data_IF_576945654840
#
_entry.id   IF_576945654840
#
_cell.length_a   1.000
_cell.length_b   1.000
_cell.length_c   1.000
_cell.angle_alpha   90.00
_cell.angle_beta   90.00
_cell.angle_gamma   90.00
#
_symmetry.space_group_name_H-M   'P 1'
#
loop_
_entity.id
_entity.type
_entity.pdbx_description
1 polymer ?
#
# COMPACT_ATOMS: atom_id res chain seq x y z
N UNK A 1 -58.36 28.80 -52.29
CA UNK A 1 -56.80 29.46 -51.92
C UNK A 1 -56.79 29.00 -50.20
N UNK A 2 -55.61 27.62 -49.90
CA UNK A 2 -55.78 27.30 -48.86
C UNK A 2 -54.21 27.97 -48.44
N UNK A 3 -53.90 28.62 -47.41
CA UNK A 3 -52.87 29.43 -46.85
C UNK A 3 -52.17 28.62 -45.87
N UNK A 4 -50.45 27.75 -46.38
CA UNK A 4 -50.07 26.87 -45.65
C UNK A 4 -49.56 27.92 -44.87
N UNK A 5 -49.26 27.97 -43.52
CA UNK A 5 -48.97 28.31 -42.01
C UNK A 5 -48.26 28.04 -42.09
N UNK A 6 -46.96 28.26 -42.64
CA UNK A 6 -45.22 27.72 -42.06
C UNK A 6 -44.58 28.20 -40.63
N UNK A 7 -44.90 27.01 -39.88
CA UNK A 7 -44.27 27.15 -37.89
C UNK A 7 -42.83 27.40 -38.42
N UNK A 8 -42.08 28.77 -37.55
CA UNK A 8 -41.32 28.12 -37.23
C UNK A 8 -40.32 26.91 -36.96
N UNK A 9 -39.53 26.32 -37.04
CA UNK A 9 -38.49 25.84 -36.76
C UNK A 9 -37.93 25.79 -35.34
N UNK A 10 -38.37 25.87 -34.18
CA UNK A 10 -37.54 26.00 -32.73
C UNK A 10 -36.64 25.16 -32.96
N UNK A 11 -36.37 23.98 -32.94
CA UNK A 11 -35.61 23.02 -33.14
C UNK A 11 -34.26 23.55 -33.10
N UNK A 12 -33.85 24.39 -34.02
CA UNK A 12 -32.45 24.60 -34.31
C UNK A 12 -31.82 25.60 -33.74
N UNK A 13 -32.88 26.45 -32.74
CA UNK A 13 -32.10 27.35 -32.18
C UNK A 13 -31.66 26.27 -30.53
N UNK A 14 -32.50 25.57 -30.49
CA UNK A 14 -32.05 24.62 -28.46
C UNK A 14 -31.05 24.42 -28.83
N UNK A 15 -30.02 23.53 -30.39
CA UNK A 15 -28.96 22.55 -30.54
C UNK A 15 -27.92 23.76 -30.38
N UNK A 16 -27.97 25.19 -31.10
CA UNK A 16 -27.25 25.70 -31.02
C UNK A 16 -27.28 26.23 -29.37
N UNK A 17 -28.23 26.56 -28.80
CA UNK A 17 -27.47 26.91 -27.53
C UNK A 17 -27.14 26.03 -26.47
N UNK A 18 -27.71 24.59 -26.56
CA UNK A 18 -26.61 22.92 -26.38
C UNK A 18 -25.29 22.76 -26.07
N UNK A 19 -24.64 23.19 -27.76
CA UNK A 19 -23.38 23.13 -28.21
C UNK A 19 -22.23 24.00 -27.09
N UNK A 20 -22.63 24.98 -26.61
CA UNK A 20 -21.68 25.63 -25.88
C UNK A 20 -21.58 25.43 -24.07
N UNK A 21 -22.97 24.75 -23.77
CA UNK A 21 -23.13 23.94 -22.44
C UNK A 21 -22.72 22.76 -22.49
N UNK A 22 -22.82 21.66 -23.31
CA UNK A 22 -22.14 20.70 -23.52
C UNK A 22 -20.75 20.80 -23.39
N UNK A 23 -19.97 21.80 -23.94
CA UNK A 23 -18.69 22.39 -24.25
C UNK A 23 -17.97 22.60 -22.72
N UNK A 24 -19.05 23.21 -22.25
CA UNK A 24 -18.93 23.37 -20.90
C UNK A 24 -18.56 22.42 -19.54
N UNK A 25 -19.61 21.66 -19.80
CA UNK A 25 -19.90 20.78 -19.13
C UNK A 25 -18.72 19.67 -19.54
N UNK A 26 -18.21 19.49 -20.61
CA UNK A 26 -16.99 18.32 -20.94
C UNK A 26 -16.03 19.07 -20.57
N UNK A 27 -15.55 20.16 -20.38
CA UNK A 27 -14.40 21.10 -19.56
C UNK A 27 -14.58 21.27 -18.16
N UNK A 28 -15.79 20.50 -17.62
CA UNK A 28 -15.83 20.60 -16.44
C UNK A 28 -15.76 19.61 -15.57
N UNK A 29 -16.19 18.37 -16.41
CA UNK A 29 -16.07 17.00 -16.62
C UNK A 29 -14.79 16.59 -16.65
N UNK A 30 -13.73 17.25 -17.35
CA UNK A 30 -12.27 16.57 -17.34
C UNK A 30 -11.89 17.12 -15.74
N UNK A 31 -11.97 18.47 -15.74
CA UNK A 31 -10.82 18.79 -14.21
C UNK A 31 -12.07 18.09 -13.22
N UNK A 32 -13.20 17.94 -13.37
CA UNK A 32 -14.03 17.52 -11.69
C UNK A 32 -13.59 16.08 -11.84
N UNK A 33 -13.50 15.00 -13.06
CA UNK A 33 -12.92 13.83 -12.64
C UNK A 33 -11.78 13.32 -12.66
N UNK A 34 -10.82 13.99 -12.83
CA UNK A 34 -9.46 14.40 -12.38
C UNK A 34 -9.23 14.75 -10.94
N UNK A 35 -10.08 15.62 -10.54
CA UNK A 35 -10.06 15.88 -8.90
C UNK A 35 -10.68 14.34 -8.28
N UNK A 36 -11.55 14.12 -8.75
CA UNK A 36 -12.51 12.61 -8.29
C UNK A 36 -11.25 11.49 -8.32
N UNK A 37 -10.76 11.24 -9.38
CA UNK A 37 -9.61 10.04 -9.42
C UNK A 37 -8.33 10.81 -8.73
N UNK A 38 -8.20 11.92 -8.14
CA UNK A 38 -7.14 12.35 -7.20
C UNK A 38 -7.66 11.83 -6.00
N UNK A 39 -8.88 12.30 -5.86
CA UNK A 39 -9.56 11.63 -4.14
C UNK A 39 -9.61 10.38 -4.15
N UNK A 40 -9.84 9.88 -4.89
CA UNK A 40 -10.34 8.46 -5.22
C UNK A 40 -8.98 7.40 -5.25
N UNK A 41 -7.56 8.09 -5.40
CA UNK A 41 -6.43 7.22 -5.45
C UNK A 41 -6.14 7.88 -3.71
N UNK A 42 -6.35 8.60 -3.07
CA UNK A 42 -5.73 9.36 -1.79
C UNK A 42 -6.91 8.24 -1.30
N UNK A 43 -7.55 8.46 -1.78
CA UNK A 43 -8.93 7.33 -0.78
C UNK A 43 -9.09 6.22 -0.29
N UNK A 44 -8.35 5.45 -2.06
CA UNK A 44 -8.35 4.25 -2.12
C UNK A 44 -6.99 4.06 -2.77
N UNK A 45 -6.22 3.95 -2.01
CA UNK A 45 -4.81 3.41 -2.91
C UNK A 45 -4.61 2.17 -3.68
N UNK A 46 -4.10 2.31 -4.55
CA UNK A 46 -3.78 1.61 -5.46
C UNK A 46 -5.39 1.22 -6.03
N UNK A 47 -5.96 2.04 -6.42
CA UNK A 47 -7.34 2.01 -6.80
C UNK A 47 -7.55 1.64 -8.44
N UNK A 48 -8.61 0.62 -8.95
CA UNK A 48 -8.39 0.09 -10.09
C UNK A 48 -7.13 -1.66 -10.37
N UNK A 49 -6.24 -1.34 -9.26
CA UNK A 49 -5.82 -2.44 -9.08
C UNK A 49 -6.40 -4.00 -8.22
N UNK A 50 -6.93 -3.21 -6.86
CA UNK A 50 -7.94 -3.65 -6.26
C UNK A 50 -9.49 -3.61 -6.32
N UNK A 51 -10.50 -4.98 -6.11
CA UNK A 51 -11.37 -5.26 -6.21
C UNK A 51 -12.71 -4.09 -5.72
N UNK A 52 -12.03 -3.81 -4.33
CA UNK A 52 -12.51 -3.67 -3.37
C UNK A 52 -11.71 -3.11 -2.24
N UNK A 53 -12.24 -2.09 -1.02
CA UNK A 53 -11.50 -1.72 0.11
C UNK A 53 -12.58 -2.43 0.89
N UNK A 54 -11.75 -3.55 1.92
CA UNK A 54 -11.95 -4.21 3.04
C UNK A 54 -11.26 -4.29 4.07
N UNK A 55 -12.41 -4.15 4.56
CA UNK A 55 -11.50 -3.92 6.43
C UNK A 55 -11.59 -5.17 7.50
N UNK A 56 -11.78 -6.27 6.89
CA UNK A 56 -12.36 -6.93 7.36
C UNK A 56 -11.44 -8.55 7.49
N UNK A 57 -10.87 -9.17 6.44
CA UNK A 57 -9.59 -10.10 6.37
C UNK A 57 -8.41 -9.42 5.33
N UNK A 58 -7.19 -10.05 5.88
CA UNK A 58 -6.15 -9.92 5.13
C UNK A 58 -5.49 -11.33 4.01
N UNK A 59 -6.99 -11.44 3.21
CA UNK A 59 -7.37 -13.03 2.31
C UNK A 59 -6.12 -12.55 1.11
N UNK A 60 -6.45 -13.57 0.28
CA UNK A 60 -6.41 -13.15 -1.16
C UNK A 60 -7.45 -12.69 -1.93
N UNK A 61 -7.34 -12.61 -2.88
CA UNK A 61 -8.50 -11.42 -3.57
C UNK A 61 -8.77 -12.62 -4.79
N UNK A 62 -10.28 -12.47 -5.01
CA UNK A 62 -10.34 -13.54 -6.09
C UNK A 62 -10.61 -12.37 -7.37
N UNK A 63 -9.20 -12.23 -7.95
CA UNK A 63 -9.05 -11.52 -9.32
C UNK A 63 -7.94 -12.05 -9.85
N UNK A 64 -8.43 -12.14 -10.79
CA UNK A 64 -7.20 -12.31 -12.64
C UNK A 64 -5.66 -11.72 -12.13
N UNK A 65 -4.72 -12.17 -11.51
CA UNK A 65 -3.47 -11.50 -11.70
C UNK A 65 -3.17 -11.49 -12.63
N UNK A 66 -1.97 -9.71 -12.74
CA UNK A 66 -1.44 -9.61 -14.04
C UNK A 66 -0.37 -9.96 -14.50
N UNK A 67 -0.17 -10.61 -15.84
CA UNK A 67 0.99 -10.96 -16.63
C UNK A 67 2.22 -10.27 -15.63
N UNK A 68 2.12 -9.19 -15.93
CA UNK A 68 3.19 -8.49 -15.23
C UNK A 68 2.57 -7.20 -14.79
N UNK A 69 3.74 -6.90 -13.35
CA UNK A 69 3.27 -5.48 -13.01
C UNK A 69 4.45 -5.30 -12.47
N UNK A 70 4.81 -3.83 -12.63
CA UNK A 70 6.14 -2.73 -12.00
C UNK A 70 5.21 -2.02 -10.63
N UNK A 71 6.57 -2.78 -9.75
CA UNK A 71 5.55 -1.98 -8.39
C UNK A 71 7.08 -1.06 -8.25
N UNK A 72 6.88 0.07 -7.35
CA UNK A 72 7.75 1.09 -7.19
C UNK A 72 8.29 0.88 -5.88
N UNK A 73 9.56 0.92 -5.37
CA UNK A 73 10.35 0.96 -4.01
C UNK A 73 10.90 1.93 -3.77
N UNK A 74 10.98 2.61 -4.34
CA UNK A 74 12.38 4.05 -4.45
C UNK A 74 11.67 5.00 -2.77
N UNK A 75 10.55 4.87 -2.55
CA UNK A 75 9.86 5.28 -0.94
C UNK A 75 9.80 4.95 -0.09
N UNK A 76 10.73 3.98 0.27
CA UNK A 76 10.84 3.09 0.86
C UNK A 76 11.39 3.43 2.35
N UNK A 77 10.59 2.59 4.08
CA UNK A 77 11.11 3.01 4.86
C UNK A 77 11.40 1.60 5.29
N UNK A 78 12.46 1.49 6.49
CA UNK A 78 12.61 0.24 7.08
C UNK A 78 11.28 0.00 8.05
N UNK A 79 10.54 -1.24 8.35
CA UNK A 79 9.28 -0.88 8.96
C UNK A 79 9.88 -0.99 10.66
N UNK A 80 11.34 -1.68 10.87
CA UNK A 80 12.27 -1.50 12.37
C UNK A 80 13.48 -1.21 11.99
N UNK A 81 14.13 -0.55 12.84
CA UNK A 81 15.81 0.09 12.83
C UNK A 81 16.14 -1.59 13.08
N UNK A 82 15.66 -2.75 13.68
CA UNK A 82 16.37 -4.23 13.68
C UNK A 82 16.80 -4.51 12.02
N UNK A 83 18.28 -5.14 12.06
CA UNK A 83 18.92 -5.77 10.94
C UNK A 83 18.63 -7.13 11.49
N UNK A 84 18.44 -7.28 12.72
CA UNK A 84 18.62 -9.02 12.53
C UNK A 84 16.94 -9.74 12.20
N UNK A 85 17.42 -10.70 11.26
CA UNK A 85 16.22 -11.69 10.32
C UNK A 85 16.44 -12.56 11.67
N UNK A 86 15.45 -13.03 12.01
CA UNK A 86 14.94 -14.58 12.99
C UNK A 86 14.55 -15.50 12.62
N UNK A 87 13.40 -15.12 11.44
CA UNK A 87 13.11 -16.29 10.70
C UNK A 87 12.75 -15.83 9.40
N UNK A 88 13.08 -16.70 8.04
CA UNK A 88 12.82 -16.01 6.65
C UNK A 88 11.32 -17.10 6.11
N UNK A 89 11.20 -16.28 5.22
CA UNK A 89 9.86 -16.28 4.19
C UNK A 89 10.14 -18.21 3.67
N UNK A 90 8.65 -18.81 3.88
CA UNK A 90 8.78 -20.04 3.28
C UNK A 90 8.41 -21.32 3.78
N UNK A 91 8.99 -22.54 3.28
CA UNK A 91 8.17 -24.00 4.09
C UNK A 91 9.07 -23.74 5.56
N UNK A 92 7.97 -24.15 6.74
CA UNK A 92 9.02 -24.29 7.73
C UNK A 92 8.49 -25.58 8.27
N UNK A 93 9.23 -26.82 7.49
CA UNK A 93 9.27 -28.17 8.41
C UNK A 93 8.55 -28.99 9.91
N UNK A 94 8.79 -27.88 10.91
CA UNK A 94 8.81 -28.01 12.31
C UNK A 94 7.55 -27.64 12.24
N UNK A 95 7.10 -26.80 11.92
CA UNK A 95 5.46 -26.30 12.29
C UNK A 95 4.86 -26.76 10.68
N UNK A 96 5.26 -28.07 10.09
CA UNK A 96 4.44 -28.31 9.10
C UNK A 96 3.75 -26.77 8.13
N UNK A 97 3.96 -25.63 8.03
CA UNK A 97 3.02 -24.64 7.14
C UNK A 97 4.08 -23.79 7.03
N UNK A 98 3.53 -23.10 5.54
CA UNK A 98 4.24 -21.93 5.05
C UNK A 98 4.25 -20.58 6.05
N UNK A 99 5.27 -20.06 6.17
CA UNK A 99 6.06 -18.94 6.51
C UNK A 99 5.61 -17.75 5.39
N UNK A 100 4.40 -16.71 5.36
CA UNK A 100 4.57 -15.99 4.19
C UNK A 100 5.12 -14.25 4.52
N UNK A 101 5.86 -14.37 5.35
CA UNK A 101 6.56 -13.37 5.59
C UNK A 101 7.84 -13.43 6.59
N UNK A 102 8.52 -12.26 6.80
CA UNK A 102 10.09 -12.79 7.73
C UNK A 102 9.47 -12.33 9.40
N UNK A 103 10.12 -12.71 9.73
CA UNK A 103 10.34 -12.20 11.37
C UNK A 103 11.60 -11.53 12.04
N UNK A 104 11.44 -10.09 12.14
CA UNK A 104 12.49 -8.95 12.34
C UNK A 104 12.62 -9.44 13.92
N UNK A 105 13.77 -9.40 14.25
CA UNK A 105 13.90 -8.72 16.37
C UNK A 105 13.49 -7.82 16.43
N UNK A 106 12.76 -7.43 17.13
CA UNK A 106 12.32 -6.35 17.95
C UNK A 106 11.75 -6.54 19.74
N UNK A 107 12.20 -5.94 20.27
CA UNK A 107 11.57 -5.93 21.91
C UNK A 107 10.21 -5.11 21.64
N UNK A 108 9.43 -5.47 22.71
CA UNK A 108 8.26 -5.06 23.19
C UNK A 108 8.35 -3.75 23.60
N UNK A 109 7.86 -2.75 22.58
CA UNK A 109 7.94 -0.92 22.68
C UNK A 109 8.40 -0.86 21.77
N UNK A 110 9.41 -1.15 20.72
CA UNK A 110 9.94 -0.80 19.46
C UNK A 110 9.29 -0.27 18.59
N UNK A 111 9.42 0.80 18.22
CA UNK A 111 8.41 0.99 16.86
C UNK A 111 8.96 0.88 15.68
N UNK A 112 7.51 0.38 15.65
CA UNK A 112 7.17 -0.02 13.99
C UNK A 112 6.24 1.23 12.79
N UNK A 113 7.02 0.83 12.10
CA UNK A 113 6.82 2.19 10.72
C UNK A 113 5.95 1.39 9.61
N UNK A 114 5.69 1.92 8.87
CA UNK A 114 4.80 2.16 7.52
C UNK A 114 6.14 2.00 6.45
N UNK A 115 6.30 1.01 5.90
CA UNK A 115 6.71 0.51 4.93
C UNK A 115 6.59 1.98 3.70
N UNK A 116 5.97 2.65 3.22
CA UNK A 116 5.34 3.22 1.79
C UNK A 116 4.22 3.98 2.28
N UNK A 117 4.24 4.81 1.45
CA UNK A 117 3.02 5.48 2.01
C UNK A 117 2.20 4.72 1.68
N UNK A 118 0.62 5.28 2.10
CA UNK A 118 -0.61 3.77 1.89
C UNK A 118 -1.91 4.51 3.10
N UNK A 119 -2.86 3.90 2.61
CA UNK A 119 -4.20 3.90 4.19
C UNK A 119 -3.92 2.90 4.65
N UNK A 120 -4.70 2.62 5.65
CA UNK A 120 -4.47 1.40 7.09
C UNK A 120 -5.96 0.79 6.21
N UNK A 121 -6.20 -0.63 6.34
CA UNK A 121 -6.79 -1.04 5.55
C UNK A 121 -7.30 -2.09 6.79
N UNK A 122 -6.67 -2.24 7.83
CA UNK A 122 -7.16 -3.41 8.96
C UNK A 122 -6.32 -3.32 9.70
N UNK A 123 -6.84 -2.60 11.07
CA UNK A 123 -6.22 -2.84 12.66
C UNK A 123 -7.02 -3.67 13.56
N UNK A 124 -6.53 -4.52 13.65
CA UNK A 124 -7.14 -5.85 14.64
C UNK A 124 -6.43 -7.09 15.41
N UNK A 125 -7.34 -8.06 15.95
CA UNK A 125 -6.44 -9.11 16.88
C UNK A 125 -6.86 -9.90 17.03
N UNK A 126 -6.14 -11.19 15.15
CA UNK A 126 -6.00 -12.67 15.51
C UNK A 126 -5.81 -13.53 16.47
N UNK A 127 -6.50 -13.64 16.88
CA UNK A 127 -5.86 -14.90 17.95
C UNK A 127 -5.64 -16.08 17.44
N UNK A 128 -4.47 -16.42 17.92
CA UNK A 128 -3.68 -17.80 17.37
C UNK A 128 -3.35 -17.12 16.33
N UNK A 129 -3.34 -16.63 15.13
CA UNK A 129 -2.33 -15.87 14.48
C UNK A 129 -1.33 -14.53 14.69
N UNK A 130 -1.39 -13.42 13.58
CA UNK A 130 -0.72 -12.39 13.90
C UNK A 130 -0.93 -11.90 15.36
N UNK A 131 -1.89 -11.77 16.17
CA UNK A 131 -1.74 -11.60 17.01
C UNK A 131 -2.65 -9.50 17.43
N UNK A 132 -2.42 -8.73 17.59
CA UNK A 132 -2.40 -7.76 17.30
C UNK A 132 -1.61 -7.20 15.89
N UNK A 133 -2.28 -6.78 14.64
CA UNK A 133 -1.79 -6.54 13.50
C UNK A 133 -2.27 -5.45 13.05
N UNK A 134 -1.59 -4.86 11.61
CA UNK A 134 -2.02 -3.75 11.39
C UNK A 134 -1.89 -3.99 9.76
N UNK A 135 -2.67 -4.02 8.75
CA UNK A 135 -2.74 -3.88 7.62
C UNK A 135 -2.43 -2.66 6.53
N UNK A 136 -1.92 -2.63 5.58
CA UNK A 136 -1.82 -1.26 4.94
C UNK A 136 -1.47 -1.80 3.51
N UNK A 137 -2.73 -0.57 2.42
CA UNK A 137 -3.04 -0.72 0.97
C UNK A 137 -1.51 0.27 0.73
N UNK A 138 -0.73 0.30 -0.21
CA UNK A 138 0.21 1.10 -0.78
C UNK A 138 0.12 1.83 -1.68
N UNK A 139 0.05 2.90 -2.30
CA UNK A 139 0.47 3.29 -3.42
C UNK A 139 0.79 3.13 -4.46
N UNK A 140 1.86 1.96 -4.56
CA UNK A 140 2.65 1.45 -5.28
C UNK A 140 1.90 -0.11 -5.70
N UNK A 141 1.03 -0.58 -5.38
CA UNK A 141 0.35 -1.71 -5.28
C UNK A 141 0.26 -2.82 -4.54
N UNK A 142 1.44 -2.57 -3.07
CA UNK A 142 2.19 -3.90 -2.34
C UNK A 142 0.69 -4.04 -1.37
N UNK A 143 0.23 -4.22 -0.52
CA UNK A 143 0.19 -4.32 0.59
C UNK A 143 1.22 -5.06 1.97
N UNK A 144 1.63 -4.76 2.82
CA UNK A 144 2.17 -4.81 3.85
C UNK A 144 1.26 -5.30 5.29
N UNK A 145 1.96 -6.43 5.53
CA UNK A 145 1.28 -6.81 7.40
C UNK A 145 2.25 -6.95 8.09
N UNK A 146 1.90 -5.87 9.25
CA UNK A 146 2.56 -6.19 10.50
C UNK A 146 1.68 -6.42 11.60
N UNK A 147 2.64 -7.96 12.20
CA UNK A 147 1.96 -9.02 13.25
C UNK A 147 2.91 -8.84 14.51
N UNK A 148 2.33 -9.48 15.55
CA UNK A 148 2.70 -9.60 17.26
C UNK A 148 2.97 -8.51 17.95
N UNK A 149 2.14 -7.04 17.25
CA UNK A 149 1.93 -5.78 18.18
C UNK A 149 1.72 -5.84 19.74
N UNK A 150 2.27 -5.22 20.39
CA UNK A 150 2.08 -4.57 21.92
C UNK A 150 0.81 -4.07 21.63
N UNK A 151 1.17 -2.74 20.41
CA UNK A 151 0.15 -1.70 20.65
C UNK A 151 -0.42 -1.11 19.23
N UNK A 152 -1.25 -0.57 18.50
CA UNK A 152 -1.65 0.13 17.55
C UNK A 152 -1.86 1.07 17.97
N UNK A 153 -0.97 2.17 16.88
CA UNK A 153 -0.78 3.52 17.05
C UNK A 153 -1.38 4.60 16.09
N UNK A 154 -2.65 3.65 14.85
CA UNK A 154 -3.44 3.92 14.25
C UNK A 154 -4.74 3.76 14.35
N UNK A 155 -5.50 4.04 13.31
CA UNK A 155 -6.98 3.39 13.28
C UNK A 155 -7.07 2.66 11.70
N UNK A 156 -8.74 2.08 11.27
CA UNK A 156 -8.47 2.17 9.93
C UNK A 156 -8.91 2.64 9.33
N UNK A 157 -8.48 2.98 8.31
CA UNK A 157 -8.65 4.11 6.97
C UNK A 157 -7.87 5.19 7.55
N UNK A 158 -7.40 5.55 7.89
CA UNK A 158 -6.07 6.67 8.44
C UNK A 158 -5.02 6.42 7.26
N UNK A 159 -4.72 7.84 6.91
CA UNK A 159 -3.58 8.01 5.42
C UNK A 159 -1.97 7.91 6.24
N UNK A 160 -1.26 6.58 5.95
CA UNK A 160 -0.19 7.16 6.45
C UNK A 160 0.87 7.47 5.36
N UNK A 161 2.33 7.44 6.33
CA UNK A 161 3.44 7.92 5.12
C UNK A 161 4.17 7.04 5.60
N UNK A 162 5.23 6.43 4.13
CA UNK A 162 6.64 5.65 4.91
C UNK A 162 7.58 6.22 5.95
N UNK A 163 7.62 5.63 6.84
CA UNK A 163 8.40 6.06 8.21
C UNK A 163 7.47 6.39 8.95
N UNK A 164 6.18 6.73 8.95
CA UNK A 164 4.86 6.84 9.98
C UNK A 164 5.13 5.62 10.99
N UNK A 165 5.24 5.72 12.48
CA UNK A 165 4.82 5.23 13.65
C UNK A 165 3.39 4.37 13.42
N UNK A 166 3.24 3.32 13.32
CA UNK A 166 1.98 2.51 13.47
C UNK A 166 1.01 1.65 14.50
N UNK A 167 2.53 1.13 15.20
CA UNK A 167 2.69 -0.12 16.09
C UNK A 167 3.62 0.14 17.14
N UNK A 168 3.76 -0.59 18.33
CA UNK A 168 4.72 -0.63 18.99
C UNK A 168 5.07 -2.40 18.58
N UNK A 169 6.40 -2.86 19.06
CA UNK A 169 6.63 -4.40 19.05
C UNK A 169 6.34 -5.15 20.02
N UNK A 170 6.43 -6.34 19.86
CA UNK A 170 5.19 -6.89 20.98
C UNK A 170 5.60 -8.68 20.79
N UNK A 171 4.83 -9.18 21.56
CA UNK A 171 4.85 -10.96 21.54
C UNK A 171 3.23 -11.44 21.31
N UNK A 172 2.62 -10.73 20.87
CA UNK A 172 0.69 -11.02 20.89
C UNK A 172 0.56 -11.95 19.42
N UNK A 173 -0.46 -12.91 20.09
CA UNK A 173 -0.78 -13.76 19.03
C UNK A 173 0.13 -14.88 19.52
N UNK A 174 0.18 -15.90 17.97
CA UNK A 174 0.86 -17.01 17.90
C UNK A 174 2.65 -16.71 18.03
N UNK A 175 2.88 -16.07 19.00
CA UNK A 175 4.44 -15.60 18.82
C UNK A 175 5.23 -16.71 20.20
N UNK A 176 6.23 -16.90 19.79
CA UNK A 176 7.31 -17.46 20.90
C UNK A 176 8.07 -16.62 21.16
N UNK A 177 8.61 -15.64 20.89
CA UNK A 177 9.15 -14.18 21.68
C UNK A 177 9.00 -13.23 20.98
N UNK A 178 9.64 -12.40 21.37
CA UNK A 178 9.27 -10.76 21.15
C UNK A 178 9.91 -10.43 18.98
N UNK A 179 9.07 -10.42 18.55
CA UNK A 179 9.50 -10.31 16.77
C UNK A 179 8.29 -9.67 16.38
N UNK A 180 8.55 -8.69 15.34
CA UNK A 180 7.69 -8.26 14.20
C UNK A 180 8.08 -9.37 13.09
N UNK A 181 6.62 -9.86 12.94
CA UNK A 181 6.13 -10.50 11.34
C UNK A 181 5.44 -9.79 10.50
N UNK A 182 6.51 -9.15 9.51
CA UNK A 182 6.23 -8.92 8.27
C UNK A 182 6.25 -9.05 7.06
N UNK A 183 5.49 -9.27 6.39
CA UNK A 183 4.73 -9.58 4.88
C UNK A 183 4.94 -8.49 4.04
N UNK A 184 4.69 -9.39 2.77
CA UNK A 184 4.41 -8.03 1.46
C UNK A 184 3.23 -9.22 0.95
N UNK A 185 2.53 -8.29 0.11
CA UNK A 185 1.57 -9.16 -0.60
C UNK A 185 1.30 -8.18 -2.02
N UNK A 186 0.54 -8.43 -2.91
CA UNK A 186 0.08 -8.48 -4.22
C UNK A 186 -0.77 -8.70 -4.69
N UNK A 187 -1.83 -8.20 -4.25
CA UNK A 187 -3.20 -8.91 -4.61
C UNK A 187 -3.13 -9.94 -3.87
N UNK A 188 -2.89 -9.83 -2.58
CA UNK A 188 -3.19 -11.19 -1.14
C UNK A 188 -2.41 -12.21 -1.55
N UNK A 189 -1.80 -12.00 -3.03
CA UNK A 189 -0.48 -13.15 -2.90
C UNK A 189 0.50 -12.51 -2.23
N UNK A 190 1.08 -13.46 -1.19
CA UNK A 190 2.25 -13.28 -0.58
C UNK A 190 3.51 -13.60 -1.27
N UNK A 191 4.41 -12.04 -1.19
CA UNK A 191 5.94 -12.17 -1.64
C UNK A 191 6.97 -12.22 -0.63
N UNK A 192 7.91 -12.92 -0.90
CA UNK A 192 9.39 -13.20 -0.02
C UNK A 192 9.96 -11.57 0.34
N UNK A 193 9.34 -11.08 1.31
CA UNK A 193 10.23 -9.27 1.39
C UNK A 193 11.51 -9.26 0.76
N UNK A 194 12.33 -10.80 1.26
CA UNK A 194 13.96 -10.64 0.86
C UNK A 194 14.03 -10.65 -0.97
N UNK A 195 13.17 -10.72 -1.37
CA UNK A 195 13.02 -10.36 -2.96
C UNK A 195 13.14 -8.82 -2.71
N UNK A 196 12.97 -8.08 -2.36
CA UNK A 196 12.46 -5.98 -2.42
C UNK A 196 13.20 -6.12 -1.71
N UNK A 197 13.85 -6.50 -0.57
CA UNK A 197 14.33 -5.70 0.96
C UNK A 197 15.77 -6.04 0.92
N UNK A 198 16.48 -5.56 1.48
CA UNK A 198 18.00 -5.82 2.31
C UNK A 198 17.77 -5.29 3.55
N UNK A 199 17.51 -6.18 4.56
CA UNK A 199 17.42 -6.03 5.95
C UNK A 199 18.05 -6.11 6.66
N UNK A 200 19.71 -6.39 6.49
CA UNK A 200 21.23 -5.58 6.81
C UNK A 200 21.33 -4.43 6.66
N UNK A 201 21.33 -4.43 5.00
CA UNK A 201 21.31 -2.11 4.63
C UNK A 201 20.37 -1.77 5.23
N UNK A 202 19.36 -2.11 5.25
CA UNK A 202 18.36 -1.18 5.46
C UNK A 202 17.78 -0.62 4.54
N UNK A 203 17.68 -1.19 3.37
CA UNK A 203 17.12 -0.68 2.14
C UNK A 203 16.98 -1.28 1.23
N UNK A 204 15.79 -0.68 -0.15
CA UNK A 204 16.12 -1.76 -1.16
C UNK A 204 16.63 -2.40 -2.09
N UNK A 205 17.00 -3.62 -2.44
CA UNK A 205 17.56 -4.08 -3.85
C UNK A 205 17.67 -3.45 -4.48
N UNK A 206 16.46 -3.13 -5.21
CA UNK A 206 16.50 -2.52 -6.70
C UNK A 206 15.33 -1.03 -6.08
N UNK A 207 15.09 0.20 -7.61
CA UNK A 207 13.98 0.86 -7.36
C UNK A 207 12.83 0.14 -7.94
N UNK A 208 12.46 -0.89 -8.40
CA UNK A 208 11.58 -1.42 -9.19
C UNK A 208 11.58 -3.42 -8.85
N UNK A 209 10.41 -3.54 -7.99
CA UNK A 209 10.02 -5.24 -8.26
C UNK A 209 8.89 -5.45 -9.31
N UNK A 210 9.29 -6.43 -10.47
CA UNK A 210 8.95 -6.73 -11.53
C UNK A 210 7.64 -8.09 -11.20
N UNK A 211 6.77 -7.67 -10.34
CA UNK A 211 5.54 -9.09 -10.30
C UNK A 211 5.75 -9.49 -11.90
N UNK A 212 5.56 -11.10 -11.19
CA UNK A 212 5.08 -12.04 -12.88
C UNK A 212 4.37 -13.11 -12.38
N UNK A 213 2.68 -13.35 -13.35
CA UNK A 213 1.86 -13.84 -12.25
C UNK A 213 2.25 -15.55 -12.68
N UNK A 214 3.38 -15.90 -13.58
CA UNK A 214 4.00 -16.95 -13.77
C UNK A 214 5.45 -17.23 -12.80
N UNK A 215 5.67 -16.64 -11.73
CA UNK A 215 6.23 -16.60 -10.25
C UNK A 215 8.00 -16.13 -10.75
N UNK A 216 8.32 -15.73 -12.51
CA UNK A 216 9.57 -15.15 -12.54
C UNK A 216 9.98 -13.57 -11.85
N UNK A 217 9.48 -13.63 -11.13
CA UNK A 217 9.67 -12.06 -10.87
C UNK A 217 11.44 -11.31 -10.71
N UNK A 218 11.25 -10.16 -11.22
CA UNK A 218 12.66 -9.22 -11.47
C UNK A 218 12.65 -8.35 -10.72
N UNK A 219 14.15 -7.67 -10.57
CA UNK A 219 14.24 -6.69 -10.08
C UNK A 219 14.67 -5.66 -11.05
N UNK A 220 13.97 -4.49 -11.20
CA UNK A 220 14.77 -3.24 -12.27
C UNK A 220 14.82 -2.04 -11.94
N UNK A 221 16.04 -1.16 -12.29
CA UNK A 221 16.17 0.27 -12.14
C UNK A 221 16.45 0.94 -13.03
N UNK A 222 16.28 1.81 -12.27
CA UNK A 222 15.88 3.35 -13.66
C UNK A 222 16.92 3.54 -14.12
N UNK A 223 17.69 3.51 -15.46
CA UNK A 223 18.90 3.43 -15.96
C UNK A 223 19.84 5.09 -15.85
N UNK A 224 19.35 5.79 -14.58
CA UNK A 224 19.40 7.35 -13.92
C UNK A 224 19.60 7.20 -12.51
N UNK A 225 20.67 6.65 -12.41
CA UNK A 225 20.77 7.34 -10.91
C UNK A 225 21.77 6.17 -10.46
N UNK A 226 23.26 5.79 -10.66
CA UNK A 226 24.44 5.93 -9.95
C UNK A 226 24.67 6.66 -8.90
N UNK A 227 24.23 7.48 -8.31
CA UNK A 227 24.97 8.57 -7.54
C UNK A 227 24.27 9.48 -6.65
N UNK A 228 22.72 9.28 -6.20
CA UNK A 228 21.81 9.99 -5.31
C UNK A 228 21.96 9.41 -3.93
N UNK A 229 22.91 10.03 -3.30
CA UNK A 229 22.68 9.55 -1.87
C UNK A 229 21.57 9.73 -1.27
N UNK A 230 20.24 8.70 -0.95
CA UNK A 230 18.97 8.90 -0.77
C UNK A 230 18.95 9.99 0.70
N UNK A 231 18.44 11.03 0.79
CA UNK A 231 18.07 11.62 2.18
C UNK A 231 17.14 10.53 3.04
N UNK A 232 18.01 10.35 4.08
CA UNK A 232 17.22 8.93 5.26
C UNK A 232 16.06 10.43 5.72
N UNK A 233 14.98 9.67 6.05
CA UNK A 233 14.35 10.94 7.01
C UNK A 233 14.64 11.46 8.08
N UNK A 234 14.94 12.39 8.22
CA UNK A 234 16.05 13.20 9.29
C UNK A 234 15.13 12.88 10.95
N UNK A 235 15.22 11.77 11.54
CA UNK A 235 14.84 11.46 13.02
C UNK A 235 14.52 13.04 13.88
N UNK A 236 13.38 13.32 14.01
CA UNK A 236 13.42 14.72 15.27
C UNK A 236 14.22 14.28 16.30
N UNK A 237 14.76 15.16 17.41
CA UNK A 237 15.29 15.17 17.84
C UNK A 237 14.58 15.04 19.36
N UNK A 238 14.69 13.50 20.33
CA UNK A 238 14.45 13.52 21.76
C UNK A 238 13.91 14.55 22.26
N UNK A 239 12.52 15.37 22.56
CA UNK A 239 12.20 16.40 23.52
C UNK A 239 12.47 15.87 24.99
N UNK A 240 13.73 16.72 25.15
CA UNK A 240 14.21 16.65 26.47
C UNK A 240 13.08 16.78 27.72
N UNK A 241 12.18 15.92 28.00
CA UNK A 241 11.05 16.47 29.48
C UNK A 241 12.43 16.79 30.62
N UNK A 242 12.49 17.93 31.21
CA UNK A 242 13.27 18.55 32.19
C UNK A 242 11.82 17.65 33.61
N UNK A 243 12.43 17.28 34.20
CA UNK A 243 12.21 17.27 35.50
C UNK A 243 10.73 18.22 35.97
#
# INVERSE_FOLDING_TARGET
VVALLSLPVAGQDLLARQAPIDKKMRAVDSVTLQRLIGSEEFDNPAFGLYPDWNNQYAHRYDVELPKEYKIDLRHFCMPTDSRKVTSNYGYRANFRRQHKGIDLKVYVGDTIRSAFNGKIRIVDYGRGGYGKYVVIRHNNGLETIYGHLSKHLVVENQAVRAGEPIGLGGNTGRSTGSHLHFETRFLGQAINPAEMFDFEAQDVLSDFYVFRSDGRNALGSTAAGKGATRQQPVARPKSQIHK
#
